data_IF_482766306341
#
_entry.id   IF_482766306341
#
_cell.length_a   1.000
_cell.length_b   1.000
_cell.length_c   1.000
_cell.angle_alpha   90.00
_cell.angle_beta   90.00
_cell.angle_gamma   90.00
#
_symmetry.space_group_name_H-M   'P 1'
#
loop_
_entity.id
_entity.type
_entity.pdbx_description
1 polymer ?
#
# COMPACT_ATOMS: atom_id res chain seq x y z
N UNK A 1 -1.64 9.06 11.36
CA UNK A 1 -1.95 9.11 10.58
C UNK A 1 -1.17 9.48 9.39
N UNK A 2 -0.75 10.65 8.96
CA UNK A 2 -0.08 11.13 7.97
C UNK A 2 1.47 10.60 7.85
N UNK A 3 1.72 10.16 9.29
CA UNK A 3 3.06 10.46 9.66
C UNK A 3 3.65 8.83 9.06
N UNK A 4 2.82 7.65 9.37
CA UNK A 4 2.58 6.20 8.78
C UNK A 4 2.95 6.07 7.15
N UNK A 5 1.66 6.98 6.72
CA UNK A 5 1.73 6.67 4.88
C UNK A 5 2.76 7.43 4.51
N UNK A 6 3.23 8.84 5.06
CA UNK A 6 4.45 9.38 4.00
C UNK A 6 6.19 8.27 4.78
N UNK A 7 5.95 7.67 5.69
CA UNK A 7 6.95 6.73 6.04
C UNK A 7 7.11 5.48 5.08
N UNK A 8 5.78 5.18 4.59
CA UNK A 8 5.81 3.91 3.68
C UNK A 8 5.76 4.57 2.17
N UNK A 9 5.50 5.52 2.15
CA UNK A 9 6.21 6.23 0.88
C UNK A 9 7.66 5.99 0.92
N UNK A 10 7.98 7.15 1.53
CA UNK A 10 9.86 6.62 1.71
C UNK A 10 10.35 5.62 1.55
N UNK A 11 9.81 4.77 2.59
CA UNK A 11 10.34 3.42 2.33
C UNK A 11 10.08 2.85 0.76
N UNK A 12 8.81 2.97 0.27
CA UNK A 12 8.83 2.41 -1.14
C UNK A 12 9.61 3.09 -1.99
N UNK A 13 10.10 4.22 -1.66
CA UNK A 13 11.01 5.29 -2.63
C UNK A 13 12.73 4.47 -2.57
N UNK A 14 12.79 4.14 -1.37
CA UNK A 14 13.52 3.66 -0.81
C UNK A 14 14.05 2.11 -1.61
N UNK A 15 13.25 1.53 -1.52
CA UNK A 15 13.43 -0.24 -1.85
C UNK A 15 13.04 0.37 -3.53
N UNK A 16 12.69 1.08 -4.51
CA UNK A 16 12.78 1.66 -5.43
C UNK A 16 14.21 1.86 -6.18
N UNK A 17 14.79 2.89 -5.01
CA UNK A 17 15.96 4.07 -5.29
C UNK A 17 17.20 2.07 -5.40
N UNK A 18 17.01 1.38 -4.36
CA UNK A 18 17.83 0.09 -3.72
C UNK A 18 17.60 -0.58 -5.04
N UNK A 19 16.52 -1.26 -5.93
CA UNK A 19 16.42 -2.03 -6.42
C UNK A 19 17.04 -1.38 -8.13
N UNK A 20 17.15 -0.37 -8.43
CA UNK A 20 17.61 0.46 -9.24
C UNK A 20 19.06 0.83 -8.96
N UNK A 21 20.07 1.01 -7.43
CA UNK A 21 21.22 0.96 -7.64
C UNK A 21 21.39 -0.44 -7.80
N UNK A 22 20.73 -1.59 -7.04
CA UNK A 22 21.60 -3.10 -7.42
C UNK A 22 21.23 -3.48 -8.92
N UNK A 23 20.61 -3.12 -9.93
CA UNK A 23 19.99 -3.34 -11.27
C UNK A 23 21.19 -2.39 -11.93
N UNK A 24 21.75 -1.55 -11.08
CA UNK A 24 22.98 -0.85 -12.04
C UNK A 24 24.87 -1.80 -11.41
N UNK A 25 24.49 -2.09 -10.36
CA UNK A 25 25.68 -3.15 -9.85
C UNK A 25 25.47 -4.12 -10.62
N UNK A 26 24.76 -5.09 -10.87
CA UNK A 26 24.94 -6.55 -11.18
C UNK A 26 24.72 -6.38 -12.58
N UNK A 27 24.06 -5.15 -13.63
CA UNK A 27 23.91 -5.00 -15.07
C UNK A 27 25.24 -3.87 -15.35
N UNK A 28 25.78 -3.18 -14.88
CA UNK A 28 27.18 -2.44 -15.42
C UNK A 28 27.93 -2.40 -14.53
N UNK A 29 29.18 -2.39 -14.85
CA UNK A 29 30.53 -2.72 -14.57
C UNK A 29 30.89 -1.28 -13.73
N UNK A 30 31.09 -0.84 -12.69
CA UNK A 30 31.22 0.21 -12.32
C UNK A 30 32.60 1.24 -12.90
N UNK A 31 33.33 0.33 -13.56
CA UNK A 31 35.10 0.56 -13.93
C UNK A 31 35.01 1.36 -15.59
N UNK A 32 34.14 1.28 -16.17
CA UNK A 32 34.27 1.34 -17.48
C UNK A 32 33.06 2.18 -18.13
N UNK A 33 32.27 3.13 -17.65
CA UNK A 33 31.32 3.67 -18.18
C UNK A 33 30.62 4.98 -17.56
N UNK A 34 31.65 5.91 -17.84
CA UNK A 34 31.29 7.54 -17.20
C UNK A 34 29.66 7.95 -17.60
N UNK A 35 28.96 6.81 -18.23
CA UNK A 35 27.18 7.49 -18.65
C UNK A 35 25.98 6.54 -17.50
N UNK A 36 25.08 7.69 -17.34
CA UNK A 36 24.43 7.56 -16.09
C UNK A 36 23.23 6.55 -16.56
N UNK A 37 23.50 5.45 -17.69
CA UNK A 37 22.50 4.30 -18.33
C UNK A 37 23.78 3.51 -19.61
N UNK A 38 23.62 2.32 -19.10
CA UNK A 38 24.09 1.20 -19.71
C UNK A 38 22.88 0.62 -20.92
N UNK A 39 23.34 -0.13 -21.80
CA UNK A 39 23.24 -0.88 -22.68
C UNK A 39 21.87 -1.92 -22.26
N UNK A 40 22.21 -2.36 -21.39
CA UNK A 40 21.29 -3.58 -20.87
C UNK A 40 19.70 -3.10 -20.30
N UNK A 41 20.16 -1.83 -19.64
CA UNK A 41 19.16 -0.65 -18.98
C UNK A 41 18.21 -0.43 -19.95
N UNK A 42 18.43 0.20 -21.43
CA UNK A 42 17.23 0.65 -22.34
C UNK A 42 16.93 -0.51 -22.54
N UNK A 43 16.86 -1.71 -23.02
CA UNK A 43 16.09 -3.06 -22.44
C UNK A 43 14.55 -2.74 -21.71
N UNK A 44 14.75 -2.34 -20.62
CA UNK A 44 13.76 -2.32 -19.56
C UNK A 44 12.81 -2.17 -19.54
N UNK A 45 12.35 -0.84 -20.42
CA UNK A 45 11.42 -0.03 -20.67
C UNK A 45 10.44 -0.90 -21.40
N UNK A 46 11.22 -1.84 -22.94
CA UNK A 46 10.31 -2.38 -23.82
C UNK A 46 9.90 -3.53 -23.17
N UNK A 47 10.74 -4.39 -22.33
CA UNK A 47 10.47 -5.77 -21.64
C UNK A 47 8.98 -5.10 -20.53
N UNK A 48 9.52 -3.94 -19.70
CA UNK A 48 8.41 -3.97 -19.04
C UNK A 48 7.03 -3.19 -19.86
N UNK A 49 6.99 -3.03 -20.94
CA UNK A 49 5.77 -2.39 -21.63
C UNK A 49 4.91 -3.61 -21.77
N UNK A 50 6.00 -4.61 -22.30
CA UNK A 50 5.75 -5.75 -23.01
C UNK A 50 4.94 -6.81 -22.12
N UNK A 51 5.66 -7.07 -20.66
CA UNK A 51 5.28 -7.87 -19.88
C UNK A 51 4.79 -8.08 -18.36
N UNK A 52 4.97 -6.79 -18.34
CA UNK A 52 4.67 -6.38 -16.82
C UNK A 52 3.57 -5.53 -16.37
N UNK A 53 3.28 -4.01 -17.01
CA UNK A 53 2.35 -2.90 -17.20
C UNK A 53 0.96 -3.34 -17.65
N UNK A 54 0.86 -4.25 -18.01
CA UNK A 54 -0.70 -4.88 -18.94
C UNK A 54 -1.09 -5.55 -17.16
N UNK A 55 -0.34 -6.37 -16.69
CA UNK A 55 -0.87 -6.76 -15.53
C UNK A 55 -1.03 -6.03 -14.37
N UNK A 56 0.03 -5.54 -14.22
CA UNK A 56 0.25 -4.46 -13.05
C UNK A 56 -1.28 -3.13 -13.25
N UNK A 57 -1.82 -2.66 -14.56
CA UNK A 57 -2.29 -1.83 -14.78
C UNK A 57 -4.14 -2.90 -14.30
N UNK A 58 -4.40 -4.25 -15.31
CA UNK A 58 -5.79 -4.90 -14.22
C UNK A 58 -5.62 -5.03 -13.02
N UNK A 59 -4.33 -5.50 -12.62
CA UNK A 59 -4.32 -6.15 -11.28
C UNK A 59 -4.77 -5.44 -10.05
N UNK A 60 -3.89 -3.42 -10.05
CA UNK A 60 -4.24 -2.53 -9.61
C UNK A 60 -5.78 -1.85 -9.59
N UNK A 61 -6.10 -2.04 -10.91
CA UNK A 61 -7.85 -1.90 -11.20
C UNK A 61 -8.59 -2.91 -10.80
N UNK A 62 -8.42 -3.84 -10.49
CA UNK A 62 -9.31 -4.83 -10.39
C UNK A 62 -9.65 -4.28 -8.45
N UNK A 63 -7.80 -4.73 -7.52
CA UNK A 63 -7.94 -4.70 -5.89
C UNK A 63 -8.17 -3.32 -5.94
N UNK A 64 -8.46 -2.19 -6.73
CA UNK A 64 -9.01 -0.73 -6.40
C UNK A 64 -10.53 -1.05 -6.74
N UNK A 65 -11.30 -1.41 -7.56
CA UNK A 65 -12.51 -1.99 -7.69
C UNK A 65 -12.94 -2.51 -6.46
N UNK A 66 -12.36 -3.70 -5.97
CA UNK A 66 -12.80 -5.15 -5.08
C UNK A 66 -12.95 -4.02 -3.67
N UNK A 67 -11.69 -3.47 -3.60
CA UNK A 67 -11.66 -2.56 -2.27
C UNK A 67 -12.60 -2.29 -2.00
N UNK A 68 -12.73 -0.76 -3.23
CA UNK A 68 -14.16 0.31 -3.08
C UNK A 68 -15.51 -0.59 -2.99
N UNK A 69 -15.81 -1.61 -3.22
CA UNK A 69 -17.03 -2.43 -3.27
C UNK A 69 -17.35 -2.93 -1.89
N UNK A 70 -15.95 -3.50 -0.90
CA UNK A 70 -16.01 -4.06 0.53
C UNK A 70 -15.78 -2.85 1.62
N UNK A 71 -15.42 -1.21 0.63
CA UNK A 71 -14.58 -1.22 2.58
C UNK A 71 -15.36 -0.86 3.72
N UNK A 72 -17.15 -0.85 2.89
CA UNK A 72 -18.46 -0.61 3.98
C UNK A 72 -18.81 -1.48 4.83
N UNK A 73 -18.49 -2.69 3.84
CA UNK A 73 -19.00 -3.91 4.31
C UNK A 73 -17.94 -4.18 5.65
N UNK A 74 -16.29 -4.01 5.24
CA UNK A 74 -15.01 -4.73 6.37
C UNK A 74 -15.71 -3.28 7.79
N UNK A 75 -16.02 -1.78 7.08
CA UNK A 75 -15.62 -1.07 8.02
C UNK A 75 -17.18 -1.57 9.46
N UNK A 76 -18.06 -1.56 8.66
CA UNK A 76 -19.25 -1.83 9.30
C UNK A 76 -19.69 -3.27 10.40
N UNK A 77 -18.68 -4.41 9.44
CA UNK A 77 -18.93 -5.38 10.55
C UNK A 77 -17.42 -5.21 11.46
N UNK A 78 -16.49 -4.80 11.36
CA UNK A 78 -15.82 -4.45 12.36
C UNK A 78 -16.17 -3.70 13.50
N UNK A 79 -16.93 -2.36 13.00
CA UNK A 79 -17.94 -1.51 14.17
C UNK A 79 -18.78 -2.68 15.21
N UNK A 80 -19.73 -3.16 14.13
CA UNK A 80 -20.71 -3.93 15.21
C UNK A 80 -19.50 -5.34 15.85
N UNK A 81 -19.05 -5.65 15.24
CA UNK A 81 -18.32 -7.39 15.95
C UNK A 81 -17.28 -7.13 17.32
N UNK A 82 -16.87 -5.75 17.08
CA UNK A 82 -15.42 -5.47 17.58
C UNK A 82 -15.65 -4.23 18.57
N UNK A 83 -16.30 -3.31 18.00
CA UNK A 83 -15.93 -2.10 18.79
C UNK A 83 -17.40 -1.72 19.55
N UNK A 84 -18.48 -2.23 19.11
CA UNK A 84 -19.77 -2.01 19.40
C UNK A 84 -19.82 -3.24 20.68
N UNK A 85 -18.77 -4.01 21.09
CA UNK A 85 -18.70 -5.17 21.53
C UNK A 85 -18.85 -4.79 23.09
N UNK A 86 -19.02 -5.09 24.31
CA UNK A 86 -19.42 -4.59 25.53
C UNK A 86 -18.23 -4.75 26.15
N UNK A 87 -17.07 -6.03 26.15
CA UNK A 87 -15.78 -6.35 26.24
C UNK A 87 -14.49 -5.06 25.80
N UNK A 88 -15.23 -4.82 24.75
CA UNK A 88 -14.16 -3.51 24.43
C UNK A 88 -14.86 -2.67 24.90
N UNK A 89 -16.07 -2.56 24.69
CA UNK A 89 -16.10 -0.60 25.91
C UNK A 89 -16.03 -0.32 26.92
N UNK A 90 -15.92 -1.80 27.68
CA UNK A 90 -15.30 -1.67 29.20
C UNK A 90 -13.74 -1.52 29.32
N UNK A 91 -12.97 -2.09 28.51
CA UNK A 91 -11.82 -2.14 28.17
C UNK A 91 -11.28 -0.77 28.11
N UNK A 92 -11.91 0.12 26.64
CA UNK A 92 -11.72 1.23 26.58
C UNK A 92 -12.24 2.42 27.70
N UNK A 93 -13.19 1.92 28.35
CA UNK A 93 -13.88 2.82 29.67
C UNK A 93 -12.37 2.91 30.58
N UNK A 94 -12.21 2.00 31.28
CA UNK A 94 -11.03 1.90 31.88
C UNK A 94 -10.04 2.54 31.62
N UNK A 95 -9.22 2.03 30.10
CA UNK A 95 -8.37 3.29 29.83
C UNK A 95 -8.58 4.89 29.32
N UNK A 96 -10.04 4.77 29.31
CA UNK A 96 -10.16 6.35 28.94
C UNK A 96 -10.05 7.19 30.57
N UNK A 97 -10.24 6.67 31.69
CA UNK A 97 -9.96 6.89 32.71
C UNK A 97 -8.61 7.24 32.86
N UNK A 98 -7.96 6.93 32.64
CA UNK A 98 -6.15 7.09 32.83
C UNK A 98 -5.69 7.91 31.39
N UNK A 99 -6.36 8.20 30.74
CA UNK A 99 -5.98 8.99 29.14
C UNK A 99 -7.50 9.01 28.87
N UNK A 100 -7.88 10.82 29.52
CA UNK A 100 -9.24 11.47 28.98
C UNK A 100 -9.21 11.59 27.42
N UNK A 101 -8.58 11.69 26.28
CA UNK A 101 -8.01 12.15 24.85
C UNK A 101 -8.76 10.76 23.97
N UNK A 102 -8.73 9.69 24.77
CA UNK A 102 -8.79 8.14 23.79
C UNK A 102 -10.36 8.40 22.98
N UNK A 103 -10.46 7.91 22.51
CA UNK A 103 -11.54 8.21 21.28
C UNK A 103 -11.97 7.07 21.05
N UNK A 104 -13.25 6.20 21.01
CA UNK A 104 -13.79 4.82 21.51
C UNK A 104 -13.47 3.98 19.70
N UNK A 105 -13.86 5.20 18.64
CA UNK A 105 -14.00 4.45 17.11
C UNK A 105 -12.54 5.21 17.20
N UNK A 106 -11.55 5.82 17.51
CA UNK A 106 -10.65 5.99 17.09
C UNK A 106 -9.70 5.15 15.94
N UNK A 107 -9.55 4.19 16.37
CA UNK A 107 -8.99 2.91 15.59
C UNK A 107 -9.67 2.70 14.46
N UNK A 108 -10.99 2.54 14.33
CA UNK A 108 -11.67 2.15 13.59
C UNK A 108 -11.57 3.25 12.50
N UNK A 109 -11.61 4.71 12.47
CA UNK A 109 -11.43 5.46 11.86
C UNK A 109 -10.23 5.52 11.25
N UNK A 110 -9.43 5.25 11.71
CA UNK A 110 -7.59 4.72 11.13
C UNK A 110 -7.94 3.91 10.05
N UNK A 111 -8.90 2.59 10.19
CA UNK A 111 -8.79 1.79 9.10
C UNK A 111 -9.36 2.31 8.13
N UNK A 112 -10.43 2.52 8.55
CA UNK A 112 -11.30 3.51 6.93
C UNK A 112 -10.46 4.38 6.04
N UNK A 113 -9.62 5.18 6.76
CA UNK A 113 -8.54 6.37 6.67
C UNK A 113 -7.86 5.49 5.74
N UNK A 114 -7.18 4.60 6.09
CA UNK A 114 -6.06 3.71 5.18
C UNK A 114 -6.32 2.84 4.01
N UNK A 115 -7.94 2.36 4.36
CA UNK A 115 -8.54 1.47 3.29
C UNK A 115 -8.75 2.82 1.92
N UNK A 116 -9.10 3.80 2.44
CA UNK A 116 -9.61 4.56 1.28
C UNK A 116 -8.15 5.38 0.70
N UNK A 117 -6.95 5.50 1.57
CA UNK A 117 -6.00 6.07 0.62
C UNK A 117 -5.42 4.86 0.03
N UNK A 118 -5.85 3.70 0.50
CA UNK A 118 -5.26 2.28 -0.49
C UNK A 118 -6.14 2.07 -1.84
N UNK A 119 -7.04 2.37 -1.78
CA UNK A 119 -8.48 2.83 -3.04
C UNK A 119 -7.54 3.57 -3.74
N UNK A 120 -7.56 4.83 -3.29
CA UNK A 120 -6.59 5.96 -4.13
C UNK A 120 -5.86 5.63 -4.89
N UNK A 121 -4.82 4.84 -3.87
CA UNK A 121 -3.45 4.45 -4.30
C UNK A 121 -3.69 3.11 -5.70
N UNK A 122 -3.97 2.70 -5.14
CA UNK A 122 -4.83 1.11 -6.35
C UNK A 122 -5.18 1.70 -7.62
N UNK A 123 -5.86 2.70 -7.44
CA UNK A 123 -6.49 3.71 -8.83
C UNK A 123 -5.94 4.15 -9.33
N UNK A 124 -5.33 5.20 -8.83
CA UNK A 124 -4.23 6.16 -9.25
C UNK A 124 -2.53 5.38 -9.83
N UNK A 125 -2.35 4.57 -9.17
CA UNK A 125 -1.26 3.22 -9.93
C UNK A 125 -1.76 2.86 -11.10
N UNK A 126 -3.34 2.07 -11.30
CA UNK A 126 -3.60 1.46 -12.52
C UNK A 126 -3.49 2.78 -13.73
N UNK A 127 -4.14 3.94 -13.34
CA UNK A 127 -4.32 5.03 -14.58
C UNK A 127 -2.71 5.47 -14.51
N UNK A 128 -1.65 5.60 -13.47
CA UNK A 128 -0.66 5.63 -13.97
C UNK A 128 0.40 4.90 -15.05
N UNK A 129 -0.43 3.37 -14.33
CA UNK A 129 0.18 2.24 -15.54
C UNK A 129 0.00 2.11 -17.24
N UNK A 130 -1.49 2.95 -17.41
CA UNK A 130 -1.67 2.96 -18.44
C UNK A 130 -1.57 4.71 -18.98
N UNK A 131 -0.73 5.71 -18.59
CA UNK A 131 -0.81 6.95 -18.69
C UNK A 131 0.60 7.11 -18.77
N UNK A 132 1.85 6.52 -17.53
CA UNK A 132 2.80 7.55 -17.89
C UNK A 132 3.59 5.96 -18.20
N UNK A 133 3.26 4.95 -17.88
CA UNK A 133 3.82 3.96 -18.35
C UNK A 133 3.41 3.66 -19.78
N UNK A 134 3.07 4.14 -20.45
CA UNK A 134 2.90 4.23 -22.22
C UNK A 134 4.17 4.59 -22.90
N UNK A 135 4.74 5.28 -22.27
CA UNK A 135 5.70 6.01 -22.89
C UNK A 135 7.11 5.18 -22.33
N UNK A 136 8.11 5.09 -23.48
CA UNK A 136 9.24 4.03 -23.61
C UNK A 136 10.57 4.58 -22.79
N UNK A 137 10.31 5.06 -21.99
CA UNK A 137 11.54 5.70 -21.41
C UNK A 137 11.58 5.71 -19.57
N UNK A 138 12.73 5.16 -18.92
CA UNK A 138 13.50 4.24 -18.15
C UNK A 138 12.97 5.26 -16.78
N UNK A 139 12.70 6.51 -17.10
CA UNK A 139 11.80 6.87 -16.23
C UNK A 139 11.00 6.86 -15.54
N UNK A 140 9.48 6.93 -16.63
CA UNK A 140 8.61 6.49 -16.53
C UNK A 140 8.03 5.22 -16.08
N UNK A 141 9.05 3.96 -16.75
CA UNK A 141 9.14 2.64 -16.04
C UNK A 141 9.18 2.78 -14.23
N UNK A 142 10.26 2.98 -13.93
CA UNK A 142 10.62 3.33 -13.03
C UNK A 142 9.98 3.87 -11.73
N UNK A 143 9.13 4.86 -12.35
CA UNK A 143 7.99 5.65 -11.31
C UNK A 143 6.38 5.00 -11.58
N UNK A 144 6.29 4.52 -12.43
CA UNK A 144 5.46 3.50 -12.69
C UNK A 144 5.19 2.20 -11.17
N UNK A 145 6.31 1.51 -11.19
CA UNK A 145 6.80 0.19 -10.96
C UNK A 145 6.89 1.06 -9.29
N UNK A 146 7.66 2.28 -8.63
CA UNK A 146 7.55 2.47 -7.50
C UNK A 146 5.89 2.76 -7.05
N UNK A 147 5.40 3.25 -7.96
CA UNK A 147 3.78 3.92 -7.11
C UNK A 147 2.95 2.19 -7.41
N UNK A 148 3.18 1.25 -7.55
CA UNK A 148 3.26 -0.23 -7.40
C UNK A 148 3.40 -0.74 -6.34
N UNK A 149 4.82 -0.54 -6.28
CA UNK A 149 5.21 -1.03 -4.78
C UNK A 149 4.61 -0.58 -3.54
N UNK A 150 4.56 1.00 -3.86
CA UNK A 150 3.83 1.82 -2.84
C UNK A 150 1.92 1.53 -2.22
N UNK A 151 1.27 1.48 -3.60
CA UNK A 151 0.43 0.46 -3.48
C UNK A 151 0.20 -0.08 -2.91
N UNK A 152 1.01 -1.50 -3.11
CA UNK A 152 0.86 -2.82 -2.62
C UNK A 152 1.54 -2.96 -0.78
N UNK A 153 2.40 -1.82 -0.43
CA UNK A 153 2.92 -1.56 0.87
C UNK A 153 1.50 -1.45 2.06
N UNK A 154 0.79 0.15 0.85
CA UNK A 154 -0.57 0.03 1.66
C UNK A 154 -1.43 -0.83 1.84
N UNK A 155 -1.83 -1.44 0.71
CA UNK A 155 -2.64 -2.99 0.96
C UNK A 155 -2.30 -3.70 2.48
N UNK A 156 -0.79 -4.16 2.03
CA UNK A 156 -0.19 -5.05 3.08
C UNK A 156 -0.72 -4.30 4.66
N UNK A 157 -0.63 -3.26 4.59
CA UNK A 157 -0.46 -2.72 6.05
C UNK A 157 -2.41 -2.92 6.37
N UNK A 158 -3.09 -2.31 5.13
CA UNK A 158 -4.26 -2.42 5.31
C UNK A 158 -5.02 -4.18 5.70
N UNK A 159 -4.50 -4.67 4.98
CA UNK A 159 -4.55 -6.25 5.59
C UNK A 159 -4.42 -6.91 6.88
N UNK A 160 -2.71 -6.25 7.56
CA UNK A 160 -2.62 -6.41 9.07
C UNK A 160 -3.45 -5.94 9.82
N UNK A 161 -3.71 -4.52 9.61
CA UNK A 161 -4.49 -3.80 10.29
C UNK A 161 -6.11 -4.39 10.89
N UNK A 162 -6.49 -5.04 9.10
CA UNK A 162 -7.73 -5.93 9.69
C UNK A 162 -8.01 -7.00 10.26
N UNK A 163 -6.59 -7.77 9.55
CA UNK A 163 -6.38 -8.66 11.25
C UNK A 163 -6.36 -8.90 11.71
N UNK A 164 -5.80 -7.79 12.79
CA UNK A 164 -5.62 -7.54 14.17
C UNK A 164 -6.98 -7.22 14.51
N UNK A 165 -7.69 -6.47 13.93
CA UNK A 165 -9.06 -6.21 14.18
C UNK A 165 -9.85 -8.00 14.74
N UNK A 166 -9.46 -8.55 13.36
CA UNK A 166 -10.44 -9.94 13.43
C UNK A 166 -9.92 -10.97 14.55
N UNK A 167 -8.68 -10.60 15.35
CA UNK A 167 -8.17 -11.45 16.49
C UNK A 167 -8.69 -10.91 17.43
N UNK A 168 -8.47 -9.54 17.03
CA UNK A 168 -9.22 -8.91 18.69
C UNK A 168 -11.03 -9.76 18.79
N UNK A 169 -11.30 -9.61 17.63
CA UNK A 169 -12.84 -10.40 17.81
C UNK A 169 -12.82 -11.84 18.15
N UNK A 170 -12.05 -12.41 17.65
CA UNK A 170 -11.87 -14.11 18.27
C UNK A 170 -11.55 -13.93 19.43
N UNK A 171 -10.79 -13.47 20.08
CA UNK A 171 -10.63 -13.20 21.58
C UNK A 171 -12.10 -13.03 22.35
N UNK A 172 -12.99 -12.69 21.78
CA UNK A 172 -14.55 -12.01 22.31
C UNK A 172 -15.22 -13.21 22.17
N UNK A 173 -15.09 -14.39 21.21
CA UNK A 173 -15.70 -14.84 20.87
C UNK A 173 -15.22 -16.28 22.00
N UNK A 174 -14.07 -16.33 22.38
CA UNK A 174 -13.36 -17.53 22.64
C UNK A 174 -13.62 -17.38 24.10
N UNK A 175 -14.22 -16.24 25.02
CA UNK A 175 -14.45 -15.96 26.11
C UNK A 175 -15.79 -15.78 26.57
#
# INVERSE_FOLDING_TARGET
MKKTALWLLLFALLIAAAGYIVSLLIFCDPLTTKSLTCHPLKSFPEYYADNIRGHLFAGFLALGGFLLSLKTFIIVTMKENVYDNPKYIEKWQSANKENPSLKLYLPLKQLSDFLYYAIIASISTAVFQLTIGLYEHWITALISTASSIYATLLLSWCLLLIKRNLDTWFEYLDT
#
